data_IF_010254272718
#
_entry.id   IF_010254272718
#
_cell.length_a   1.000
_cell.length_b   1.000
_cell.length_c   1.000
_cell.angle_alpha   90.00
_cell.angle_beta   90.00
_cell.angle_gamma   90.00
#
_symmetry.space_group_name_H-M   'P 1'
#
loop_
_entity.id
_entity.type
_entity.pdbx_description
1 polymer ?
#
# COMPACT_ATOMS: atom_id res chain seq x y z
N UNK A 1 55.49 -55.53 21.05
CA UNK A 1 53.72 -55.17 21.19
C UNK A 1 53.35 -54.30 21.93
N UNK A 2 52.69 -53.10 20.83
CA UNK A 2 51.62 -51.72 20.84
C UNK A 2 52.01 -51.02 19.59
N UNK A 3 51.36 -51.41 18.26
CA UNK A 3 50.89 -50.49 16.95
C UNK A 3 50.28 -49.29 17.50
N UNK A 4 50.42 -48.51 17.16
CA UNK A 4 49.79 -46.89 16.86
C UNK A 4 49.03 -46.66 15.58
N UNK A 5 48.11 -46.93 15.38
CA UNK A 5 47.32 -46.90 14.04
C UNK A 5 47.21 -45.36 13.96
N UNK A 6 47.83 -44.64 13.40
CA UNK A 6 47.48 -43.17 12.88
C UNK A 6 46.13 -42.73 12.06
N UNK A 7 44.57 -42.72 12.54
CA UNK A 7 43.75 -42.40 11.76
C UNK A 7 43.64 -40.89 10.90
N UNK A 8 43.88 -40.57 9.90
CA UNK A 8 43.94 -39.71 9.19
C UNK A 8 42.43 -39.24 9.08
N UNK A 9 42.29 -37.99 9.75
CA UNK A 9 40.73 -37.57 9.33
C UNK A 9 40.33 -37.20 7.85
N UNK A 10 40.01 -37.51 6.77
CA UNK A 10 40.20 -36.61 5.67
C UNK A 10 38.45 -35.98 5.60
N UNK A 11 38.63 -34.85 6.13
CA UNK A 11 37.70 -33.50 6.17
C UNK A 11 37.31 -33.15 4.52
N UNK A 12 35.99 -33.89 4.41
CA UNK A 12 35.21 -33.35 3.31
C UNK A 12 34.94 -31.75 3.15
N UNK A 13 34.82 -31.03 2.86
CA UNK A 13 34.94 -29.73 2.28
C UNK A 13 33.88 -29.86 1.14
N UNK A 14 32.90 -29.43 2.39
CA UNK A 14 31.53 -29.28 1.38
C UNK A 14 31.93 -28.01 1.35
N UNK A 15 31.98 -27.38 0.04
CA UNK A 15 31.75 -26.09 -0.63
C UNK A 15 30.33 -25.99 -0.61
N UNK A 16 30.08 -25.28 0.13
CA UNK A 16 28.14 -24.73 0.13
C UNK A 16 28.75 -23.12 -1.34
N UNK A 17 28.19 -24.16 -2.69
CA UNK A 17 28.13 -23.03 -3.66
C UNK A 17 27.38 -22.64 -3.08
N UNK A 18 27.06 -21.16 -2.55
CA UNK A 18 26.44 -19.76 -2.28
C UNK A 18 25.92 -19.60 -4.39
N UNK A 19 24.52 -20.29 -4.25
CA UNK A 19 23.78 -19.94 -5.33
C UNK A 19 23.22 -18.35 -5.17
N UNK A 20 24.26 -17.34 -5.52
CA UNK A 20 23.84 -15.89 -5.51
C UNK A 20 22.06 -16.41 -6.29
N UNK A 21 20.64 -16.01 -5.46
CA UNK A 21 19.80 -16.34 -6.07
C UNK A 21 19.35 -14.92 -7.04
N UNK A 22 19.40 -15.45 -8.24
CA UNK A 22 18.96 -14.60 -9.39
C UNK A 22 17.23 -14.63 -8.82
N UNK A 23 16.51 -13.24 -9.33
CA UNK A 23 15.17 -12.99 -8.59
C UNK A 23 14.48 -14.28 -9.83
N UNK A 24 14.34 -15.29 -9.25
CA UNK A 24 13.69 -16.30 -9.85
C UNK A 24 11.65 -15.95 -9.86
N UNK A 25 10.84 -16.05 -10.91
CA UNK A 25 9.53 -16.37 -11.04
C UNK A 25 9.51 -17.71 -10.61
N UNK A 26 8.15 -17.67 -10.64
CA UNK A 26 7.55 -18.86 -9.67
C UNK A 26 6.21 -18.99 -10.43
N UNK A 27 5.36 -20.14 -10.55
CA UNK A 27 4.14 -20.09 -10.93
C UNK A 27 3.46 -21.12 -10.24
N UNK A 28 2.82 -21.18 -9.66
CA UNK A 28 1.63 -21.52 -8.47
C UNK A 28 0.29 -22.31 -9.24
N UNK A 29 0.33 -23.41 -8.87
CA UNK A 29 -0.90 -24.20 -9.08
C UNK A 29 -2.22 -24.70 -8.16
N UNK A 30 -3.45 -25.13 -8.62
CA UNK A 30 -4.65 -25.12 -7.98
C UNK A 30 -4.02 -26.06 -6.67
N UNK A 31 -2.76 -27.40 -6.98
CA UNK A 31 -3.26 -28.01 -5.75
C UNK A 31 -2.01 -27.52 -4.78
N UNK A 32 -1.41 -26.53 -4.96
CA UNK A 32 -0.80 -25.70 -3.90
C UNK A 32 0.93 -25.93 -4.48
N UNK A 33 1.21 -27.29 -5.31
CA UNK A 33 2.50 -26.71 -5.49
C UNK A 33 3.19 -25.45 -6.81
N UNK A 34 4.04 -25.52 -6.83
CA UNK A 34 5.32 -24.27 -7.25
C UNK A 34 6.17 -24.53 -7.59
N UNK A 35 6.30 -24.17 -8.67
CA UNK A 35 8.08 -24.22 -9.83
C UNK A 35 8.56 -22.68 -10.20
N UNK A 36 10.03 -23.08 -9.72
CA UNK A 36 10.96 -22.02 -9.86
C UNK A 36 10.67 -21.47 -11.80
N UNK A 37 11.39 -20.64 -11.92
CA UNK A 37 11.46 -20.89 -13.38
C UNK A 37 11.19 -19.50 -14.21
N UNK A 38 10.85 -19.46 -15.23
CA UNK A 38 10.36 -18.12 -15.90
C UNK A 38 9.19 -18.41 -16.80
N UNK A 39 8.48 -17.56 -16.84
CA UNK A 39 7.39 -17.47 -18.23
C UNK A 39 7.92 -17.54 -19.65
N UNK A 40 7.44 -18.84 -19.87
CA UNK A 40 8.41 -18.95 -21.39
C UNK A 40 7.06 -18.23 -22.70
N UNK A 41 5.77 -18.55 -22.38
CA UNK A 41 4.40 -17.90 -23.21
C UNK A 41 3.69 -18.52 -22.27
N UNK A 42 2.18 -17.46 -22.44
CA UNK A 42 0.96 -17.51 -22.27
C UNK A 42 -0.04 -17.34 -23.30
N UNK A 43 -1.20 -17.76 -22.94
CA UNK A 43 -2.56 -17.94 -23.58
C UNK A 43 -3.61 -17.67 -22.59
N UNK A 44 -4.73 -17.52 -22.99
CA UNK A 44 -6.14 -17.43 -22.50
C UNK A 44 -6.71 -18.81 -21.80
N UNK A 45 -5.69 -20.08 -22.24
CA UNK A 45 -6.18 -21.11 -22.06
C UNK A 45 -5.06 -22.08 -21.43
N UNK A 46 -3.60 -21.87 -21.79
CA UNK A 46 -2.60 -22.63 -21.47
C UNK A 46 -1.23 -21.65 -21.10
N UNK A 47 -1.03 -21.98 -20.04
CA UNK A 47 0.56 -21.22 -19.36
C UNK A 47 1.53 -22.41 -19.98
N UNK A 48 2.74 -21.80 -20.72
CA UNK A 48 3.86 -22.68 -20.90
C UNK A 48 5.07 -21.82 -20.07
N UNK A 49 5.52 -22.89 -18.97
CA UNK A 49 6.69 -22.70 -17.97
C UNK A 49 8.07 -23.21 -18.16
N UNK A 50 8.85 -22.31 -18.32
CA UNK A 50 10.32 -23.27 -18.55
C UNK A 50 10.90 -22.81 -16.97
N UNK A 51 11.26 -24.40 -16.97
CA UNK A 51 12.23 -24.39 -15.28
C UNK A 51 13.04 -25.53 -15.20
N UNK A 52 14.07 -24.82 -14.03
CA UNK A 52 15.24 -26.23 -14.17
C UNK A 52 14.89 -27.39 -13.74
N UNK A 53 13.61 -27.78 -13.05
CA UNK A 53 13.50 -28.91 -12.72
C UNK A 53 12.41 -29.90 -13.52
N UNK A 54 12.38 -28.97 -15.13
CA UNK A 54 11.94 -29.06 -16.08
C UNK A 54 12.68 -29.84 -17.36
N UNK A 55 12.29 -31.11 -17.91
CA UNK A 55 13.23 -31.31 -19.21
C UNK A 55 13.33 -30.24 -20.29
N UNK A 56 12.32 -29.69 -20.44
CA UNK A 56 12.11 -28.68 -21.60
C UNK A 56 10.59 -27.88 -20.80
N UNK A 57 10.27 -26.60 -21.54
CA UNK A 57 9.44 -26.18 -21.49
C UNK A 57 8.09 -26.63 -21.81
N UNK A 58 7.40 -26.46 -20.73
CA UNK A 58 6.01 -27.58 -20.30
C UNK A 58 4.73 -26.52 -20.44
N UNK A 59 4.10 -27.09 -21.16
CA UNK A 59 2.39 -27.00 -20.95
C UNK A 59 1.51 -26.88 -19.74
N UNK A 60 0.81 -26.22 -18.98
CA UNK A 60 -0.14 -26.51 -18.23
C UNK A 60 -1.40 -25.63 -18.85
N UNK A 61 -2.54 -26.26 -17.43
CA UNK A 61 -4.02 -25.72 -18.33
C UNK A 61 -4.06 -24.30 -17.40
N UNK A 62 -4.45 -23.12 -17.96
CA UNK A 62 -4.56 -21.90 -16.98
C UNK A 62 -5.41 -21.95 -15.67
N UNK A 63 -6.68 -22.66 -15.88
CA UNK A 63 -7.33 -23.07 -15.30
C UNK A 63 -7.00 -23.80 -13.76
N UNK A 64 -5.79 -24.47 -14.14
CA UNK A 64 -5.14 -25.26 -12.62
C UNK A 64 -4.00 -24.26 -12.47
N UNK A 65 -3.51 -22.82 -13.06
CA UNK A 65 -2.94 -21.77 -11.97
C UNK A 65 -3.34 -21.38 -11.06
N UNK A 66 -2.81 -20.95 -10.19
CA UNK A 66 -3.22 -19.60 -9.24
C UNK A 66 -2.92 -18.54 -9.59
N UNK A 67 -1.30 -18.47 -9.30
CA UNK A 67 -0.85 -17.34 -9.90
C UNK A 67 0.89 -17.15 -10.36
N UNK A 68 1.45 -16.40 -11.27
CA UNK A 68 2.65 -16.26 -11.21
C UNK A 68 3.21 -15.12 -10.29
N UNK A 69 4.20 -15.36 -9.90
CA UNK A 69 4.93 -14.08 -9.34
C UNK A 69 6.06 -14.23 -10.57
N UNK A 70 6.32 -12.80 -10.82
CA UNK A 70 7.19 -12.47 -12.05
C UNK A 70 8.23 -11.36 -11.15
N UNK A 71 9.46 -11.52 -12.04
CA UNK A 71 10.54 -10.62 -11.76
C UNK A 71 10.11 -9.58 -12.75
N UNK A 72 9.66 -8.35 -11.71
CA UNK A 72 9.11 -7.08 -12.62
C UNK A 72 9.84 -5.64 -12.72
N UNK A 73 9.94 -4.90 -13.72
CA UNK A 73 10.51 -4.04 -13.58
C UNK A 73 10.27 -2.62 -13.46
N UNK A 74 11.15 -1.97 -12.20
CA UNK A 74 10.38 -0.94 -11.99
C UNK A 74 10.70 0.32 -12.83
N UNK A 75 9.99 1.05 -13.27
CA UNK A 75 10.46 2.59 -14.35
C UNK A 75 10.83 3.36 -13.44
N UNK A 76 12.06 3.65 -14.18
CA UNK A 76 12.37 5.46 -13.29
C UNK A 76 11.56 6.43 -13.94
N UNK A 77 10.81 7.25 -13.09
CA UNK A 77 9.61 8.40 -13.40
C UNK A 77 10.14 9.62 -12.94
N UNK A 78 10.82 10.19 -13.97
CA UNK A 78 11.04 11.90 -13.80
C UNK A 78 10.00 12.77 -13.49
N UNK A 79 8.65 12.58 -13.34
CA UNK A 79 7.42 13.19 -13.33
C UNK A 79 7.43 13.99 -12.21
N UNK A 80 7.01 15.38 -11.76
CA UNK A 80 6.81 16.14 -10.40
C UNK A 80 5.88 15.93 -9.66
N UNK A 81 4.80 15.04 -10.34
CA UNK A 81 3.79 14.51 -9.63
C UNK A 81 2.81 13.09 -9.99
N UNK A 82 2.35 12.63 -8.88
CA UNK A 82 1.70 11.15 -9.17
C UNK A 82 0.23 11.47 -9.07
N UNK A 83 -0.69 10.96 -9.58
CA UNK A 83 -2.23 10.65 -9.34
C UNK A 83 -2.35 9.47 -8.96
N UNK A 84 -3.03 8.94 -7.83
CA UNK A 84 -3.76 7.96 -7.46
C UNK A 84 -4.69 7.95 -7.76
N UNK A 85 -5.23 6.83 -8.36
CA UNK A 85 -6.45 6.55 -9.12
C UNK A 85 -7.41 5.63 -8.27
N UNK A 86 -8.32 5.91 -7.38
CA UNK A 86 -8.65 4.59 -6.53
C UNK A 86 -10.21 3.79 -7.33
N UNK A 87 -10.16 2.70 -7.77
CA UNK A 87 -11.25 2.27 -8.32
C UNK A 87 -12.59 1.81 -7.81
N UNK A 88 -13.93 1.73 -8.11
CA UNK A 88 -15.17 1.59 -7.30
C UNK A 88 -14.91 -0.08 -6.61
N UNK A 89 -13.87 -1.12 -7.33
CA UNK A 89 -13.98 -2.46 -7.25
C UNK A 89 -12.42 -2.78 -6.22
N UNK A 90 -11.88 -1.31 -5.69
CA UNK A 90 -11.01 -0.98 -4.38
C UNK A 90 -9.55 -1.46 -5.49
N UNK A 91 -9.47 -1.56 -6.40
CA UNK A 91 -8.52 -1.44 -6.81
C UNK A 91 -7.68 0.25 -7.21
N UNK A 92 -6.60 -0.14 -7.29
CA UNK A 92 -5.56 1.48 -6.95
C UNK A 92 -4.43 1.28 -7.96
N UNK A 93 -4.57 2.54 -9.22
CA UNK A 93 -3.90 2.94 -10.37
C UNK A 93 -3.15 3.82 -10.23
N UNK A 94 -1.95 3.74 -10.73
CA UNK A 94 -1.34 5.33 -10.77
C UNK A 94 -0.55 5.56 -12.02
N UNK A 95 -0.13 6.68 -11.95
CA UNK A 95 -0.18 7.36 -13.19
C UNK A 95 -0.03 9.16 -13.29
N UNK A 96 0.23 9.59 -14.46
CA UNK A 96 0.30 10.94 -14.35
C UNK A 96 -1.30 11.67 -15.09
N UNK A 97 -2.08 12.19 -14.03
CA UNK A 97 -3.15 12.68 -14.65
C UNK A 97 -2.92 14.11 -15.87
N UNK A 98 -3.59 13.21 -16.89
CA UNK A 98 -3.54 13.37 -18.08
C UNK A 98 -4.41 14.18 -18.85
N UNK A 99 -5.85 13.87 -18.22
CA UNK A 99 -7.27 14.84 -18.52
C UNK A 99 -8.25 14.13 -17.48
N UNK A 100 -9.33 15.46 -17.61
CA UNK A 100 -10.98 14.92 -16.76
C UNK A 100 -11.27 15.17 -17.92
N UNK A 101 -11.76 14.59 -19.00
CA UNK A 101 -13.00 14.42 -19.82
C UNK A 101 -14.00 14.28 -19.54
N UNK A 102 -15.62 14.38 -20.43
CA UNK A 102 -16.52 14.45 -19.49
C UNK A 102 -16.91 13.22 -20.03
N UNK A 103 -17.38 12.45 -18.49
CA UNK A 103 -17.40 10.70 -18.47
C UNK A 103 -16.07 9.90 -18.03
N UNK A 104 -15.19 10.59 -17.89
CA UNK A 104 -13.52 9.66 -17.68
C UNK A 104 -12.61 10.48 -17.22
N UNK A 105 -11.33 9.38 -16.24
CA UNK A 105 -10.25 9.80 -16.04
C UNK A 105 -9.11 9.64 -17.01
N UNK A 106 -8.48 10.25 -17.08
CA UNK A 106 -7.47 9.85 -18.34
C UNK A 106 -5.89 9.67 -17.37
N UNK A 107 -5.17 8.68 -16.84
CA UNK A 107 -3.95 8.96 -16.64
C UNK A 107 -3.24 8.32 -17.27
N UNK A 108 -1.72 8.68 -17.82
CA UNK A 108 -0.77 8.63 -18.82
C UNK A 108 0.17 7.34 -17.39
N UNK A 109 0.43 5.76 -17.60
CA UNK A 109 0.78 5.09 -17.07
C UNK A 109 2.71 4.58 -17.93
N UNK A 110 3.64 3.86 -17.30
CA UNK A 110 4.22 3.81 -17.70
C UNK A 110 4.40 2.51 -18.00
N UNK A 111 3.66 1.44 -17.78
CA UNK A 111 2.57 -0.46 -18.17
C UNK A 111 1.95 -0.28 -19.39
N UNK A 112 0.72 0.98 -19.92
CA UNK A 112 -0.15 0.71 -20.60
C UNK A 112 0.17 1.63 -21.47
N UNK A 113 0.60 2.78 -21.21
CA UNK A 113 0.59 4.17 -21.88
C UNK A 113 -0.83 4.76 -21.47
N UNK A 114 -1.48 5.54 -22.20
CA UNK A 114 -2.57 6.60 -21.55
C UNK A 114 -3.87 5.50 -21.32
N UNK A 115 -4.21 5.41 -20.05
CA UNK A 115 -5.39 4.65 -19.57
C UNK A 115 -6.74 5.22 -19.51
N UNK A 116 -8.01 5.20 -20.10
CA UNK A 116 -8.88 6.41 -20.02
C UNK A 116 -9.99 5.25 -19.18
N UNK A 117 -10.49 5.93 -17.86
CA UNK A 117 -11.21 5.25 -16.81
C UNK A 117 -12.57 5.69 -16.65
N UNK A 118 -13.53 5.03 -16.84
CA UNK A 118 -14.84 5.33 -16.62
C UNK A 118 -14.94 5.80 -15.12
N UNK A 119 -15.52 7.60 -15.76
CA UNK A 119 -15.65 8.17 -14.21
C UNK A 119 -16.32 7.87 -13.13
N UNK A 120 -17.63 7.05 -13.54
CA UNK A 120 -18.76 5.92 -12.74
C UNK A 120 -18.09 5.18 -12.09
N UNK A 121 -17.02 4.57 -12.65
CA UNK A 121 -15.84 3.06 -11.96
C UNK A 121 -14.42 4.07 -10.84
N UNK A 122 -14.85 5.18 -10.58
CA UNK A 122 -13.82 5.92 -9.79
C UNK A 122 -14.21 6.60 -8.69
N UNK A 123 -14.06 6.18 -7.70
CA UNK A 123 -14.20 6.46 -6.40
C UNK A 123 -13.23 7.43 -5.63
N UNK A 124 -12.23 7.88 -6.05
CA UNK A 124 -11.06 8.64 -5.61
C UNK A 124 -9.88 8.69 -6.45
N UNK A 125 -9.44 10.25 -6.58
CA UNK A 125 -8.37 10.91 -7.20
C UNK A 125 -7.60 11.77 -6.13
N UNK A 126 -6.10 11.20 -5.92
CA UNK A 126 -5.30 11.73 -5.33
C UNK A 126 -4.42 11.90 -6.09
N UNK A 127 -3.76 13.30 -5.30
CA UNK A 127 -2.50 14.17 -6.44
C UNK A 127 -1.07 14.13 -5.40
N UNK A 128 -0.45 13.39 -5.49
CA UNK A 128 0.96 13.13 -4.66
C UNK A 128 2.36 13.86 -5.55
N UNK A 129 2.80 15.03 -4.61
CA UNK A 129 4.22 15.28 -5.27
C UNK A 129 5.48 14.24 -5.21
N UNK A 130 6.10 14.52 -6.61
CA UNK A 130 7.02 13.55 -6.55
C UNK A 130 8.24 14.12 -5.78
N UNK A 131 8.89 15.25 -5.63
CA UNK A 131 10.29 15.56 -5.18
C UNK A 131 10.41 15.10 -3.45
N UNK A 132 9.35 14.45 -3.15
CA UNK A 132 9.16 14.07 -1.53
C UNK A 132 8.53 12.58 -1.43
N UNK A 133 8.52 12.14 -2.56
CA UNK A 133 8.03 10.73 -2.27
C UNK A 133 9.42 9.81 -2.18
N UNK A 134 9.58 9.16 -0.83
CA UNK A 134 11.11 8.59 -0.18
C UNK A 134 11.07 7.02 -0.25
N UNK A 135 10.17 6.48 -0.44
CA UNK A 135 9.68 5.33 -0.49
C UNK A 135 8.37 4.42 -0.69
N UNK A 136 8.43 3.57 -1.65
CA UNK A 136 7.23 2.68 -1.93
C UNK A 136 7.63 1.32 -2.31
N UNK A 137 6.65 0.40 -1.57
CA UNK A 137 6.75 -0.89 -1.55
C UNK A 137 5.82 -1.63 -0.33
N UNK A 138 6.35 -2.80 0.20
CA UNK A 138 7.68 -3.69 0.25
C UNK A 138 7.44 -4.21 -1.84
N UNK A 139 8.83 -4.06 -1.94
CA UNK A 139 9.89 -4.35 -3.16
C UNK A 139 10.25 -5.52 -2.78
N UNK A 140 10.89 -6.32 -1.55
CA UNK A 140 11.73 -7.00 -1.20
C UNK A 140 11.95 -7.19 0.19
N UNK A 141 12.50 -7.96 0.96
CA UNK A 141 12.49 -8.06 2.07
C UNK A 141 14.57 -7.85 2.46
N UNK A 142 15.54 -7.60 1.33
CA UNK A 142 17.08 -7.58 1.37
C UNK A 142 17.32 -6.44 2.14
N UNK A 143 16.46 -5.42 1.83
CA UNK A 143 17.14 -4.00 2.28
C UNK A 143 16.58 -3.81 3.97
N UNK A 144 15.90 -4.66 4.30
CA UNK A 144 15.28 -4.98 5.55
C UNK A 144 16.24 -5.32 6.43
N UNK A 145 15.98 -5.10 7.89
CA UNK A 145 16.71 -5.13 8.85
C UNK A 145 15.68 -6.36 10.27
N UNK A 146 15.64 -7.57 10.29
CA UNK A 146 15.18 -8.02 10.95
C UNK A 146 15.85 -8.48 12.40
N UNK A 147 14.48 -8.42 13.48
CA UNK A 147 15.25 -8.26 14.73
C UNK A 147 14.18 -9.07 15.82
N UNK A 148 14.50 -9.63 16.60
CA UNK A 148 14.05 -10.84 17.44
C UNK A 148 14.82 -12.26 17.35
N UNK A 149 13.78 -12.86 18.78
CA UNK A 149 14.56 -14.51 18.46
C UNK A 149 14.40 -15.11 17.41
N UNK A 150 13.55 -14.96 16.47
CA UNK A 150 13.47 -15.79 15.17
C UNK A 150 13.08 -14.38 14.21
N UNK A 151 13.23 -14.98 12.65
CA UNK A 151 12.78 -14.28 11.64
C UNK A 151 11.10 -14.15 11.49
N UNK A 152 10.18 -13.04 12.34
CA UNK A 152 8.93 -13.11 12.59
C UNK A 152 8.68 -12.43 11.06
N UNK A 153 9.45 -12.05 10.41
CA UNK A 153 8.84 -11.57 9.40
C UNK A 153 9.21 -12.19 7.89
N UNK A 154 8.53 -12.20 6.84
CA UNK A 154 8.34 -12.89 5.64
C UNK A 154 7.87 -11.85 4.65
N UNK A 155 8.89 -11.74 3.29
CA UNK A 155 8.11 -11.27 2.19
C UNK A 155 7.47 -11.96 1.20
N UNK A 156 6.34 -12.26 1.21
CA UNK A 156 5.68 -12.52 0.08
C UNK A 156 4.82 -11.77 -1.03
N UNK A 157 4.31 -11.73 -2.34
CA UNK A 157 3.51 -10.77 -2.92
C UNK A 157 3.53 -9.72 -2.80
N UNK A 158 4.08 -8.67 -2.70
CA UNK A 158 4.90 -7.71 -2.23
C UNK A 158 4.13 -7.12 -1.16
N UNK A 159 4.22 -7.69 -0.05
CA UNK A 159 3.68 -7.80 1.21
C UNK A 159 4.61 -7.80 2.49
N UNK A 160 5.01 -7.56 3.37
CA UNK A 160 5.51 -8.37 4.52
C UNK A 160 4.17 -9.22 5.49
N UNK A 161 4.94 -10.20 5.89
CA UNK A 161 4.22 -11.31 6.94
C UNK A 161 4.31 -11.59 8.01
N UNK A 162 3.66 -11.68 9.27
CA UNK A 162 4.38 -11.81 10.68
C UNK A 162 3.26 -12.51 11.53
N UNK A 163 3.36 -13.61 11.90
CA UNK A 163 2.72 -14.92 12.79
C UNK A 163 3.63 -14.98 13.72
N UNK A 164 4.79 -14.34 14.10
CA UNK A 164 5.35 -14.05 15.76
C UNK A 164 5.87 -13.08 16.08
N UNK A 165 6.21 -12.52 17.04
CA UNK A 165 6.46 -11.32 18.15
C UNK A 165 7.80 -11.22 17.29
N UNK A 166 8.14 -9.93 17.42
CA UNK A 166 9.47 -9.11 16.21
C UNK A 166 9.36 -8.33 15.49
N UNK A 167 10.64 -7.91 14.74
CA UNK A 167 10.24 -6.26 14.11
C UNK A 167 11.05 -6.56 12.62
N UNK A 168 10.35 -6.10 11.44
CA UNK A 168 11.56 -5.67 10.50
C UNK A 168 11.43 -4.16 10.12
N UNK A 169 12.77 -3.36 9.87
CA UNK A 169 13.36 -2.23 10.00
C UNK A 169 13.87 -1.76 9.00
N UNK A 170 14.26 -0.65 8.63
CA UNK A 170 14.58 0.06 7.11
C UNK A 170 15.16 1.58 7.61
N UNK A 171 16.03 2.05 7.21
CA UNK A 171 16.25 3.00 6.94
C UNK A 171 15.07 4.04 5.88
N UNK A 172 14.31 5.01 6.03
CA UNK A 172 14.07 5.23 4.97
C UNK A 172 14.21 7.20 4.62
N UNK A 173 15.19 7.25 5.34
CA UNK A 173 15.78 8.78 5.19
C UNK A 173 14.43 9.67 5.84
N UNK A 174 13.96 9.47 6.61
CA UNK A 174 12.83 9.85 6.92
C UNK A 174 13.61 11.87 7.39
N UNK A 175 12.51 12.48 6.44
CA UNK A 175 12.87 14.19 6.73
C UNK A 175 11.96 14.36 8.05
N UNK A 176 11.96 15.63 8.71
CA UNK A 176 11.59 16.22 9.72
C UNK A 176 10.19 16.30 9.59
N UNK A 177 9.54 16.25 8.74
CA UNK A 177 8.07 16.36 8.43
C UNK A 177 7.88 15.66 7.70
N UNK A 178 7.14 14.33 7.81
CA UNK A 178 6.85 13.06 6.77
C UNK A 178 5.71 12.69 7.09
N UNK A 179 4.96 11.56 6.04
CA UNK A 179 4.11 10.86 5.66
C UNK A 179 4.57 9.66 5.79
N UNK A 180 3.77 8.23 6.55
CA UNK A 180 3.87 6.88 7.00
C UNK A 180 2.86 6.68 6.30
N UNK A 181 2.10 5.89 5.12
CA UNK A 181 1.37 5.47 4.73
C UNK A 181 1.56 3.60 4.46
N UNK A 182 0.44 2.77 4.85
CA UNK A 182 0.37 1.40 4.64
C UNK A 182 -0.93 0.61 4.83
N UNK A 183 -1.61 -0.03 4.11
CA UNK A 183 -2.56 -1.14 4.53
C UNK A 183 -2.12 -2.12 5.47
N UNK A 184 -3.05 -2.62 6.20
CA UNK A 184 -2.35 -4.09 7.34
C UNK A 184 -3.87 -4.39 7.26
N UNK A 185 -3.50 -6.23 7.15
CA UNK A 185 -4.87 -7.10 7.25
C UNK A 185 -4.15 -7.57 8.50
N UNK A 186 -5.26 -8.46 9.43
CA UNK A 186 -4.70 -9.57 10.21
C UNK A 186 -6.14 -10.08 10.79
N UNK A 187 -5.83 -11.37 11.15
CA UNK A 187 -5.99 -12.03 11.70
C UNK A 187 -7.15 -12.24 13.51
N UNK A 188 -7.79 -12.28 14.24
CA UNK A 188 -8.43 -12.40 15.52
C UNK A 188 -8.36 -11.08 16.04
N UNK A 189 -6.70 -10.32 15.93
CA UNK A 189 -6.46 -9.31 16.57
C UNK A 189 -5.15 -8.40 16.30
N UNK A 190 -5.66 -6.94 16.02
CA UNK A 190 -4.05 -6.42 15.35
C UNK A 190 -3.54 -5.50 16.82
N UNK A 191 -1.94 -6.37 16.48
CA UNK A 191 -1.19 -5.59 17.20
C UNK A 191 -0.09 -5.42 16.93
N UNK A 192 -0.12 -4.46 16.21
CA UNK A 192 0.99 -3.55 15.80
C UNK A 192 1.31 -2.34 16.26
N UNK A 193 3.57 -2.60 16.08
CA UNK A 193 3.94 -1.07 17.13
C UNK A 193 4.13 -0.36 15.26
N UNK A 194 3.88 0.53 15.03
CA UNK A 194 4.82 1.31 14.48
C UNK A 194 6.03 1.85 15.20
N UNK A 195 7.44 2.05 14.59
CA UNK A 195 8.21 2.75 15.08
C UNK A 195 8.78 3.69 14.00
N UNK A 196 8.68 5.19 14.40
CA UNK A 196 9.36 6.40 13.13
C UNK A 196 10.32 7.12 14.04
N UNK A 197 11.40 7.79 13.36
CA UNK A 197 12.39 8.61 13.53
C UNK A 197 13.20 7.58 14.47
N UNK A 198 13.49 6.08 14.06
CA UNK A 198 14.11 5.61 14.86
C UNK A 198 16.22 5.93 14.82
N UNK A 199 17.02 5.75 15.35
CA UNK A 199 18.14 5.80 15.09
C UNK A 199 18.50 4.38 15.28
N UNK A 200 18.27 3.49 15.79
CA UNK A 200 18.66 1.57 15.65
C UNK A 200 18.00 0.97 14.99
N UNK A 201 18.05 0.41 14.20
CA UNK A 201 17.54 -0.30 13.28
C UNK A 201 17.88 -2.19 13.61
N UNK A 202 18.77 -2.16 14.64
CA UNK A 202 18.97 -3.65 14.75
C UNK A 202 18.25 -3.95 15.84
N UNK A 203 17.78 -3.48 16.71
CA UNK A 203 16.38 -4.26 17.66
C UNK A 203 15.07 -4.05 17.26
N UNK A 204 14.22 -4.80 18.12
CA UNK A 204 12.83 -4.69 17.95
C UNK A 204 12.81 -3.82 19.52
N UNK A 205 13.43 -2.86 20.17
CA UNK A 205 13.36 -2.24 20.88
C UNK A 205 13.66 -0.66 21.16
N UNK A 206 13.68 -0.15 20.21
CA UNK A 206 14.34 1.11 19.78
C UNK A 206 14.01 2.08 20.96
N UNK A 207 14.97 2.95 21.58
CA UNK A 207 14.62 3.67 22.55
C UNK A 207 14.87 5.42 22.46
N UNK A 208 14.64 5.33 21.10
CA UNK A 208 14.49 6.81 20.36
C UNK A 208 13.83 6.80 19.48
N UNK A 209 12.63 7.92 18.68
CA UNK A 209 11.76 7.57 17.91
C UNK A 209 10.64 7.96 18.87
N UNK A 210 9.60 7.83 18.25
CA UNK A 210 8.05 7.76 18.82
C UNK A 210 7.68 5.81 18.06
N UNK A 211 6.94 5.70 19.34
CA UNK A 211 6.20 4.38 19.56
C UNK A 211 4.77 4.41 19.33
N UNK A 212 3.80 4.30 18.40
CA UNK A 212 2.51 4.21 18.14
C UNK A 212 2.23 2.68 18.40
N UNK A 213 1.58 2.12 19.36
CA UNK A 213 0.99 0.90 19.49
C UNK A 213 -0.77 1.34 19.19
N UNK A 214 -0.90 -0.02 18.30
CA UNK A 214 -1.94 -0.26 17.01
C UNK A 214 -2.49 -1.65 18.11
N UNK A 215 -3.54 -1.55 18.97
CA UNK A 215 -4.22 -2.77 19.22
C UNK A 215 -5.79 -2.85 19.25
N UNK A 216 -6.49 -3.47 18.63
CA UNK A 216 -7.47 -3.21 17.77
C UNK A 216 -8.00 -1.99 17.67
N UNK A 217 -8.93 -1.47 18.67
CA UNK A 217 -9.63 0.08 18.27
C UNK A 217 -8.62 1.01 18.79
N UNK A 218 -7.66 0.74 19.75
CA UNK A 218 -6.80 1.58 21.07
C UNK A 218 -5.72 1.96 19.94
N UNK A 219 -4.87 2.99 19.61
CA UNK A 219 -4.46 3.71 19.44
C UNK A 219 -3.23 4.39 20.96
N UNK A 220 -2.27 4.25 21.07
CA UNK A 220 -1.21 4.95 21.69
C UNK A 220 -0.08 5.61 21.48
N UNK A 221 0.57 6.49 22.18
CA UNK A 221 1.63 7.19 21.41
C UNK A 221 2.28 7.18 22.09
N UNK A 222 4.04 7.27 22.05
CA UNK A 222 4.69 7.80 23.20
C UNK A 222 6.25 7.89 22.35
N UNK A 223 6.69 8.79 23.59
CA UNK A 223 8.03 9.09 23.06
C UNK A 223 9.09 7.87 23.62
N UNK A 224 10.11 7.32 22.96
CA UNK A 224 10.71 6.35 23.34
C UNK A 224 12.05 6.66 24.14
N UNK A 225 12.53 7.84 24.10
CA UNK A 225 13.39 8.58 24.95
C UNK A 225 12.94 8.79 25.86
N UNK A 226 12.51 9.51 26.45
CA UNK A 226 11.70 9.59 27.95
C UNK A 226 10.68 8.82 28.28
N UNK A 227 10.15 8.17 27.63
CA UNK A 227 8.93 6.64 27.69
C UNK A 227 7.55 7.46 28.05
N UNK A 228 7.46 9.01 28.11
CA UNK A 228 6.60 9.66 28.15
C UNK A 228 5.50 9.42 26.98
N UNK A 229 4.25 9.12 28.00
CA UNK A 229 2.90 9.01 26.94
C UNK A 229 2.65 10.27 26.28
N UNK A 230 2.13 10.40 25.17
CA UNK A 230 1.81 11.66 24.32
C UNK A 230 0.52 11.46 24.13
N UNK A 231 -0.10 10.47 24.15
CA UNK A 231 -1.46 10.25 23.74
C UNK A 231 -2.14 9.16 23.84
N UNK A 232 -3.49 9.05 23.71
CA UNK A 232 -4.03 7.86 23.40
C UNK A 232 -5.15 8.01 22.72
N UNK A 233 -6.23 6.89 21.98
CA UNK A 233 -7.58 7.22 21.53
C UNK A 233 -8.13 5.83 21.13
N UNK A 234 -9.49 6.05 21.20
CA UNK A 234 -10.16 4.59 20.95
C UNK A 234 -11.17 4.68 20.17
N UNK A 235 -11.00 5.88 19.40
CA UNK A 235 -12.19 6.75 18.49
C UNK A 235 -11.61 5.59 16.97
N UNK A 236 -10.97 4.41 16.84
CA UNK A 236 -10.24 3.88 15.77
C UNK A 236 -11.84 2.56 15.61
N UNK A 237 -12.70 3.00 15.42
CA UNK A 237 -13.65 2.19 15.45
C UNK A 237 -13.38 0.75 14.31
N UNK A 238 -13.25 1.12 12.89
CA UNK A 238 -13.04 0.66 12.24
C UNK A 238 -12.16 -0.47 12.22
N UNK A 239 -11.50 -0.10 12.93
CA UNK A 239 -9.89 -1.73 13.18
C UNK A 239 -10.56 -2.51 14.24
N UNK A 240 -11.97 -2.18 14.85
CA UNK A 240 -12.55 -3.30 15.59
C UNK A 240 -13.38 -4.39 14.75
N UNK A 241 -13.97 -3.01 13.93
CA UNK A 241 -14.93 -3.70 13.02
C UNK A 241 -14.57 -4.34 12.11
N UNK A 242 -13.23 -4.49 11.42
CA UNK A 242 -12.70 -4.52 9.55
C UNK A 242 -11.59 -5.63 10.20
N UNK A 243 -10.97 -6.42 9.54
CA UNK A 243 -9.72 -7.13 9.63
C UNK A 243 -8.86 -6.71 8.67
N UNK A 244 -8.91 -5.39 7.86
CA UNK A 244 -8.19 -4.75 6.89
C UNK A 244 -8.51 -2.97 7.24
N UNK A 245 -7.22 -2.23 7.13
CA UNK A 245 -7.24 -1.34 7.49
C UNK A 245 -6.25 0.17 6.57
N UNK A 246 -6.10 0.89 6.06
CA UNK A 246 -5.65 2.10 5.62
C UNK A 246 -4.68 2.81 6.49
N UNK A 247 -3.21 2.43 7.23
CA UNK A 247 -2.87 3.80 8.43
C UNK A 247 -2.35 4.66 7.59
N UNK A 248 -2.26 5.90 8.01
CA UNK A 248 -1.49 6.94 7.80
C UNK A 248 -1.20 7.87 8.99
N UNK A 249 0.07 8.23 9.07
CA UNK A 249 0.99 8.59 10.24
C UNK A 249 1.51 10.06 9.59
N UNK A 250 1.14 11.13 9.78
CA UNK A 250 1.62 12.63 9.57
C UNK A 250 2.34 12.95 10.78
N UNK A 251 3.68 13.27 10.79
CA UNK A 251 4.83 13.45 11.96
C UNK A 251 5.36 14.94 11.40
N UNK A 252 5.68 15.81 12.57
CA UNK A 252 6.43 17.06 12.11
C UNK A 252 7.64 16.99 13.82
N UNK A 253 8.82 16.77 13.47
CA UNK A 253 9.81 16.81 14.77
C UNK A 253 9.70 18.80 14.95
N UNK A 254 8.95 19.38 13.84
CA UNK A 254 9.40 20.75 13.92
C UNK A 254 8.46 21.56 15.08
N UNK A 255 7.31 20.85 14.97
CA UNK A 255 6.12 20.93 15.60
C UNK A 255 5.86 20.24 16.60
N UNK A 256 6.43 19.13 17.03
CA UNK A 256 6.14 17.90 17.70
C UNK A 256 4.19 17.49 17.46
N UNK A 257 3.71 17.59 16.58
CA UNK A 257 2.83 17.02 15.87
C UNK A 257 2.62 15.77 15.27
N UNK A 258 1.74 15.62 15.94
CA UNK A 258 1.63 13.75 15.11
C UNK A 258 -0.16 13.23 14.96
N UNK A 259 -0.44 13.09 13.92
CA UNK A 259 -1.86 13.29 12.99
C UNK A 259 -2.23 11.18 12.93
N UNK A 260 -3.00 10.69 13.18
CA UNK A 260 -3.07 9.87 12.80
C UNK A 260 -4.52 9.41 11.52
N UNK A 261 -4.18 8.45 10.81
CA UNK A 261 -5.81 8.70 9.66
C UNK A 261 -6.02 7.02 9.37
N UNK A 262 -7.04 6.83 10.23
CA UNK A 262 -7.78 5.38 9.61
C UNK A 262 -8.93 5.05 8.39
N UNK A 263 -8.12 4.92 7.60
CA UNK A 263 -9.17 5.04 6.02
C UNK A 263 -9.47 6.34 5.66
N UNK A 264 -8.54 7.29 5.90
CA UNK A 264 -8.30 8.15 5.37
C UNK A 264 -9.73 9.58 6.21
N UNK A 265 -9.77 8.99 7.13
CA UNK A 265 -9.96 9.74 8.20
C UNK A 265 -9.09 10.20 9.26
N UNK A 266 -9.17 11.03 9.84
CA UNK A 266 -8.51 11.61 10.80
C UNK A 266 -9.04 10.98 11.96
N UNK A 267 -8.30 10.13 13.31
CA UNK A 267 -8.76 9.87 14.25
C UNK A 267 -8.06 10.69 15.37
N UNK A 268 -6.98 10.91 15.05
CA UNK A 268 -6.56 11.82 16.45
C UNK A 268 -5.40 12.77 16.16
N UNK A 269 -4.96 13.51 17.11
CA UNK A 269 -3.77 14.62 16.72
C UNK A 269 -3.33 14.65 17.84
N UNK A 270 -2.16 14.39 18.38
CA UNK A 270 -1.35 15.21 19.45
C UNK A 270 0.20 15.61 19.44
N UNK A 271 0.40 16.57 19.60
CA UNK A 271 1.78 17.40 20.28
C UNK A 271 2.09 16.52 20.98
N UNK A 272 3.59 16.81 21.11
CA UNK A 272 5.05 16.31 21.56
C UNK A 272 5.15 17.52 22.20
N UNK A 273 5.48 18.11 23.50
CA UNK A 273 5.57 19.35 24.28
C UNK A 273 7.37 19.26 24.23
N UNK A 274 7.66 18.08 24.35
CA UNK A 274 9.25 18.02 24.54
C UNK A 274 9.94 17.50 23.31
N UNK A 275 9.52 17.59 21.81
CA UNK A 275 10.04 17.77 20.80
C UNK A 275 11.74 17.94 20.47
N UNK A 276 11.64 19.21 21.14
CA UNK A 276 13.13 19.57 21.05
C UNK A 276 14.07 18.83 21.52
N UNK A 277 13.88 17.99 22.61
CA UNK A 277 14.69 16.64 23.17
C UNK A 277 15.08 15.68 21.89
N UNK A 278 14.08 15.47 20.94
CA UNK A 278 14.39 14.25 20.67
C UNK A 278 15.61 14.50 19.22
N UNK A 279 16.37 13.34 19.41
CA UNK A 279 17.24 13.24 18.53
C UNK A 279 16.58 12.57 16.90
N UNK A 280 17.16 13.12 16.35
CA UNK A 280 16.66 12.79 14.78
C UNK A 280 16.69 11.90 14.23
N UNK A 281 16.54 10.61 14.08
CA UNK A 281 16.23 9.02 13.81
C UNK A 281 15.68 9.37 12.37
N UNK A 282 16.22 8.38 11.39
CA UNK A 282 15.70 8.47 9.70
C UNK A 282 14.92 6.56 9.21
N UNK A 283 14.79 6.16 10.56
CA UNK A 283 14.35 4.69 10.62
C UNK A 283 12.78 4.48 10.66
N UNK A 284 12.25 3.50 10.06
CA UNK A 284 10.89 3.29 10.52
C UNK A 284 10.68 1.39 10.92
N UNK A 285 10.46 1.23 12.29
CA UNK A 285 9.93 -0.15 12.45
C UNK A 285 8.58 -0.58 12.24
N UNK A 286 8.25 -1.51 12.10
CA UNK A 286 7.00 -2.44 11.67
C UNK A 286 7.45 -3.41 13.07
N UNK A 287 6.35 -3.48 14.05
CA UNK A 287 7.11 -4.84 15.45
C UNK A 287 5.56 -5.45 15.45
N UNK A 288 5.28 -6.69 15.19
CA UNK A 288 4.81 -7.69 15.88
C UNK A 288 4.87 -8.04 17.17
N UNK A 289 3.59 -7.97 17.64
CA UNK A 289 3.61 -8.10 19.58
C UNK A 289 3.26 -9.73 19.73
N UNK A 290 2.74 -10.56 18.92
CA UNK A 290 2.56 -11.74 19.16
C UNK A 290 2.10 -12.30 17.92
N UNK A 291 1.53 -13.76 18.35
CA UNK A 291 1.44 -14.57 17.56
C UNK A 291 0.56 -14.60 16.39
N UNK A 292 -0.25 -13.53 16.28
CA UNK A 292 -1.51 -13.06 15.83
C UNK A 292 -1.22 -12.55 14.22
N UNK A 293 -1.46 -13.83 13.19
CA UNK A 293 -1.47 -13.31 12.30
C UNK A 293 -1.91 -11.99 11.04
N UNK A 294 -0.32 -11.12 10.26
CA UNK A 294 -0.40 -10.07 10.03
C UNK A 294 -0.42 -9.64 8.97
N UNK A 295 -0.33 -8.80 8.27
CA UNK A 295 0.38 -8.19 6.71
C UNK A 295 0.14 -6.72 6.55
N UNK A 296 1.61 -6.63 6.16
CA UNK A 296 1.69 -5.14 6.11
C UNK A 296 2.09 -4.81 4.65
N UNK A 297 1.24 -3.63 3.86
CA UNK A 297 1.59 -4.01 2.42
C UNK A 297 1.10 -2.20 2.10
N UNK A 298 1.56 -1.63 0.42
CA UNK A 298 0.99 -0.93 -0.23
C UNK A 298 2.23 0.21 1.00
N UNK A 299 3.47 0.46 1.58
CA UNK A 299 4.04 1.14 2.56
C UNK A 299 4.54 2.35 1.49
N UNK A 300 4.06 3.55 1.89
CA UNK A 300 4.66 5.00 0.98
C UNK A 300 4.72 5.87 2.24
N UNK A 301 6.28 6.35 2.04
CA UNK A 301 6.86 7.40 3.10
C UNK A 301 7.13 8.34 1.55
N UNK A 302 6.64 9.73 2.74
CA UNK A 302 7.21 10.84 2.03
C UNK A 302 6.98 12.21 2.87
N UNK A 303 7.30 13.16 1.92
CA UNK A 303 8.03 14.53 2.97
C UNK A 303 6.04 14.58 3.44
N UNK A 304 6.05 15.48 4.53
CA UNK A 304 4.70 16.18 4.73
C UNK A 304 5.13 17.72 4.67
N UNK A 305 3.60 18.57 4.80
CA UNK A 305 4.20 19.94 4.40
C UNK A 305 4.05 20.98 6.28
N UNK A 306 3.41 20.00 6.83
CA UNK A 306 3.51 20.04 8.48
C UNK A 306 1.88 20.26 8.57
N UNK A 307 1.06 20.70 7.76
CA UNK A 307 -0.51 21.14 7.94
C UNK A 307 -1.36 19.63 8.48
N UNK A 308 -2.07 20.17 9.19
CA UNK A 308 -3.58 19.01 9.70
C UNK A 308 -4.47 19.65 9.29
N UNK A 309 -4.97 18.91 8.47
CA UNK A 309 -6.42 19.12 7.61
C UNK A 309 -7.54 19.26 9.17
N UNK A 310 -8.53 19.74 8.98
CA UNK A 310 -9.55 19.88 9.92
C UNK A 310 -9.53 18.63 11.04
N UNK A 311 -9.47 19.15 12.41
CA UNK A 311 -8.94 18.47 13.27
C UNK A 311 -10.58 17.52 13.72
N UNK A 312 -10.70 16.31 14.16
CA UNK A 312 -11.55 15.71 14.45
C UNK A 312 -12.66 16.60 15.41
N UNK A 313 -14.17 16.38 15.53
CA UNK A 313 -14.76 16.99 16.51
C UNK A 313 -14.85 16.47 17.97
N UNK A 314 -13.86 16.89 19.01
CA UNK A 314 -13.92 16.35 19.86
C UNK A 314 -15.11 16.24 20.72
N UNK A 315 -15.46 15.32 21.48
CA UNK A 315 -16.79 15.77 22.49
C UNK A 315 -16.32 16.49 23.55
N UNK A 316 -16.57 17.51 23.60
CA UNK A 316 -16.41 19.10 24.59
C UNK A 316 -16.50 18.34 25.51
N UNK A 317 -15.30 18.26 26.63
CA UNK A 317 -15.32 17.61 28.30
C UNK A 317 -15.96 18.67 29.02
N UNK A 318 -17.20 18.45 29.44
CA UNK A 318 -17.26 19.24 30.86
C UNK A 318 -19.09 19.85 30.87
N UNK A 319 -20.02 19.46 29.79
CA UNK A 319 -21.47 19.87 30.56
C UNK A 319 -22.15 18.26 30.73
N UNK A 320 -22.50 17.75 31.93
CA UNK A 320 -23.36 16.87 31.84
C UNK A 320 -24.69 17.02 31.88
N UNK A 321 -25.30 15.95 30.54
CA UNK A 321 -26.28 16.56 30.53
C UNK A 321 -27.54 16.36 31.05
N UNK A 322 -27.69 16.82 32.04
CA UNK A 322 -28.90 16.59 32.81
C UNK A 322 -30.12 17.28 32.38
N UNK A 323 -31.13 16.53 31.90
CA UNK A 323 -31.98 17.29 31.02
C UNK A 323 -32.87 16.14 29.73
N UNK A 324 -33.50 15.59 30.54
CA UNK A 324 -34.07 14.43 29.95
C UNK A 324 -34.63 15.08 28.89
N UNK A 325 -34.46 15.42 27.69
CA UNK A 325 -35.01 14.96 26.26
C UNK A 325 -35.50 14.06 25.87
N UNK A 326 -36.61 13.75 25.47
CA UNK A 326 -37.38 12.78 24.68
C UNK A 326 -36.32 12.16 23.01
N UNK A 327 -36.28 11.29 22.98
CA UNK A 327 -34.70 10.78 21.79
C UNK A 327 -36.00 11.02 20.41
N UNK A 328 -35.77 12.80 20.40
CA UNK A 328 -35.13 12.28 18.35
C UNK A 328 -34.06 12.14 18.12
N UNK A 329 -34.40 11.07 17.64
CA UNK A 329 -33.03 10.11 17.12
C UNK A 329 -32.71 11.33 15.98
N UNK A 330 -31.22 12.03 16.89
CA UNK A 330 -30.38 12.68 16.11
C UNK A 330 -29.62 11.25 15.11
N UNK A 331 -29.91 10.96 14.14
CA UNK A 331 -29.12 9.60 13.35
C UNK A 331 -27.62 10.18 13.17
N UNK A 332 -26.87 9.57 13.67
CA UNK A 332 -25.54 9.54 13.39
C UNK A 332 -24.84 9.89 11.45
N UNK A 333 -24.52 10.89 11.31
CA UNK A 333 -23.76 11.17 9.93
C UNK A 333 -24.85 12.20 9.31
N UNK A 334 -24.37 13.63 9.92
CA UNK A 334 -24.80 14.37 9.55
C UNK A 334 -23.13 14.93 8.73
N UNK A 335 -22.64 13.91 7.70
CA UNK A 335 -21.54 14.26 6.65
C UNK A 335 -21.61 15.92 6.41
N UNK A 336 -20.63 16.44 6.98
CA UNK A 336 -20.30 18.05 6.31
C UNK A 336 -20.49 17.58 5.33
N UNK A 337 -21.04 17.53 3.81
CA UNK A 337 -21.46 17.44 2.40
C UNK A 337 -20.31 18.04 1.99
N UNK A 338 -19.10 17.44 1.88
CA UNK A 338 -18.60 18.17 1.09
C UNK A 338 -18.53 19.00 -0.19
N UNK A 339 -18.36 20.10 -0.24
CA UNK A 339 -19.06 20.68 -1.13
C UNK A 339 -18.70 20.45 -2.50
N UNK A 340 -19.42 20.70 -3.16
CA UNK A 340 -19.54 19.75 -4.61
C UNK A 340 -18.49 20.82 -5.77
N UNK A 341 -17.03 20.48 -5.96
CA UNK A 341 -16.37 20.90 -6.84
C UNK A 341 -14.93 21.69 -5.85
N UNK A 342 -15.12 21.63 -4.44
CA UNK A 342 -14.14 22.04 -3.96
C UNK A 342 -12.46 21.13 -4.04
N UNK A 343 -11.97 21.59 -4.44
CA UNK A 343 -10.43 21.04 -4.24
C UNK A 343 -9.42 21.52 -3.18
N UNK A 344 -8.41 20.52 -2.76
CA UNK A 344 -7.41 21.03 -1.69
C UNK A 344 -6.00 21.43 -2.39
N UNK A 345 -5.40 22.54 -1.89
CA UNK A 345 -4.33 22.44 -2.50
C UNK A 345 -3.03 22.42 -1.35
N UNK A 346 -2.07 22.13 -1.73
CA UNK A 346 -0.92 21.59 -0.78
C UNK A 346 -0.92 22.57 0.44
N UNK A 347 -0.96 23.93 0.34
CA UNK A 347 -0.95 25.03 1.16
C UNK A 347 -1.98 25.29 2.21
N UNK A 348 -2.72 24.11 2.39
CA UNK A 348 -4.44 24.42 2.93
C UNK A 348 -4.98 24.94 2.55
N UNK A 349 -5.12 25.64 1.60
CA UNK A 349 -6.32 26.27 0.99
C UNK A 349 -7.17 25.54 -0.03
N UNK A 350 -8.24 26.10 -0.27
CA UNK A 350 -8.91 25.36 -1.14
C UNK A 350 -9.65 25.72 -2.34
N UNK A 351 -9.87 25.40 -3.13
CA UNK A 351 -10.46 26.11 -4.33
C UNK A 351 -11.68 25.55 -4.76
N UNK A 352 -12.82 26.11 -4.90
CA UNK A 352 -14.12 25.63 -5.60
C UNK A 352 -14.54 25.57 -6.82
N UNK A 353 -14.59 25.32 -7.93
CA UNK A 353 -14.65 25.36 -8.79
C UNK A 353 -14.77 24.17 -9.84
N UNK A 354 -14.88 24.40 -11.34
CA UNK A 354 -15.72 23.19 -12.40
C UNK A 354 -13.87 22.98 -12.77
N UNK A 355 -13.55 21.71 -13.05
CA UNK A 355 -12.13 21.53 -13.94
C UNK A 355 -12.83 21.26 -15.23
N UNK A 356 -11.68 22.21 -16.22
CA UNK A 356 -12.47 22.63 -17.62
C UNK A 356 -11.00 21.98 -18.53
N UNK A 357 -10.06 22.11 -18.19
CA UNK A 357 -9.17 20.96 -18.82
C UNK A 357 -7.59 20.62 -17.80
N UNK A 358 -7.22 20.18 -18.17
CA UNK A 358 -5.79 19.61 -18.11
C UNK A 358 -4.96 19.33 -19.40
N UNK A 359 -4.10 19.98 -19.31
CA UNK A 359 -2.87 20.25 -20.00
C UNK A 359 -1.43 20.41 -19.54
N UNK A 360 -0.10 19.98 -20.04
CA UNK A 360 1.00 20.00 -19.76
C UNK A 360 1.39 19.98 -18.17
N UNK A 361 0.69 19.25 -17.41
CA UNK A 361 0.67 19.71 -16.02
C UNK A 361 0.09 20.51 -14.84
N UNK A 362 -0.80 21.02 -15.86
CA UNK A 362 -1.42 22.56 -14.98
C UNK A 362 -3.14 21.64 -15.48
N UNK A 363 -3.98 22.33 -14.60
CA UNK A 363 -5.20 22.28 -14.12
C UNK A 363 -5.80 23.82 -14.85
N UNK A 364 -6.94 23.83 -15.27
CA UNK A 364 -7.79 24.91 -15.75
C UNK A 364 -9.07 25.01 -14.75
N UNK A 365 -9.51 25.59 -13.83
CA UNK A 365 -10.24 25.66 -13.29
C UNK A 365 -11.29 26.76 -13.31
N UNK A 366 -12.32 26.74 -13.20
CA UNK A 366 -13.56 27.95 -13.50
C UNK A 366 -14.33 28.13 -12.59
N UNK A 367 -13.84 29.03 -11.40
CA UNK A 367 -14.56 29.54 -10.84
C UNK A 367 -15.57 30.72 -10.88
N UNK A 368 -16.50 30.49 -9.61
CA UNK A 368 -17.35 32.29 -9.71
C UNK A 368 -16.84 33.19 -9.86
N UNK A 369 -15.65 33.57 -9.83
CA UNK A 369 -14.58 34.82 -9.52
C UNK A 369 -13.94 35.10 -10.88
N UNK A 370 -13.34 34.02 -11.08
CA UNK A 370 -12.35 34.00 -12.27
C UNK A 370 -11.80 32.84 -12.66
N UNK A 371 -11.42 32.40 -13.98
CA UNK A 371 -10.77 31.02 -14.36
C UNK A 371 -9.24 30.88 -13.78
N UNK A 372 -9.09 30.07 -12.94
CA UNK A 372 -7.61 30.17 -12.56
C UNK A 372 -7.17 28.63 -12.88
N UNK A 373 -5.54 28.88 -13.31
CA UNK A 373 -4.67 28.14 -13.80
C UNK A 373 -3.57 27.78 -12.49
N UNK A 374 -3.87 26.38 -12.19
CA UNK A 374 -2.63 25.71 -11.17
C UNK A 374 -1.78 24.62 -11.80
N UNK A 375 -0.70 24.53 -11.26
CA UNK A 375 0.10 23.32 -11.61
C UNK A 375 -0.68 21.81 -10.72
N UNK A 376 -0.81 21.17 -11.00
CA UNK A 376 -1.35 19.95 -10.69
C UNK A 376 -0.37 19.47 -9.39
N UNK A 377 0.81 19.74 -9.41
CA UNK A 377 1.54 19.24 -8.24
C UNK A 377 1.03 20.19 -6.98
N UNK A 378 0.38 21.61 -7.44
CA UNK A 378 -0.04 21.72 -5.79
C UNK A 378 -1.25 21.87 -5.49
N UNK A 379 -2.04 20.46 -5.96
CA UNK A 379 -3.33 19.57 -5.36
C UNK A 379 -2.67 18.53 -4.88
N UNK A 380 -3.71 18.29 -3.52
CA UNK A 380 -3.70 16.63 -2.83
C UNK A 380 -4.68 16.32 -3.39
N UNK A 381 -6.17 16.83 -3.19
CA UNK A 381 -7.46 16.08 -3.58
C UNK A 381 -7.84 16.81 -5.08
N UNK A 382 -8.00 16.20 -6.04
CA UNK A 382 -8.63 16.47 -7.34
C UNK A 382 -10.35 15.71 -7.34
N UNK A 383 -11.48 17.09 -7.38
CA UNK A 383 -12.63 16.57 -6.83
C UNK A 383 -13.10 16.52 -7.91
N UNK A 384 -14.22 15.20 -8.18
CA UNK A 384 -14.49 14.91 -9.43
C UNK A 384 -16.32 15.36 -9.45
N UNK A 385 -16.61 15.82 -10.51
CA UNK A 385 -17.88 15.87 -10.31
C UNK A 385 -19.04 14.56 -9.58
N UNK A 386 -19.78 14.94 -8.60
CA UNK A 386 -20.72 13.83 -8.15
C UNK A 386 -21.75 13.27 -9.33
N UNK A 387 -21.14 11.85 -9.49
CA UNK A 387 -21.68 11.01 -9.85
C UNK A 387 -22.13 9.54 -9.34
N UNK A 388 -23.33 9.06 -9.59
CA UNK A 388 -24.02 7.56 -8.93
C UNK A 388 -22.95 6.36 -9.37
N UNK A 389 -21.74 6.20 -8.29
CA UNK A 389 -21.08 5.55 -8.73
C UNK A 389 -21.31 4.09 -9.15
N UNK A 390 -20.96 3.44 -10.41
CA UNK A 390 -21.38 1.46 -10.71
C UNK A 390 -20.00 0.79 -9.98
N UNK A 391 -20.20 -0.69 -10.14
CA UNK A 391 -19.60 -1.08 -9.86
C UNK A 391 -19.01 -2.12 -11.18
N UNK A 392 -17.80 -2.22 -11.25
CA UNK A 392 -17.09 -3.14 -12.12
C UNK A 392 -17.96 -4.76 -12.36
N UNK A 393 -18.78 -5.35 -13.39
CA UNK A 393 -19.22 -6.81 -13.92
C UNK A 393 -17.53 -7.06 -13.70
N UNK A 394 -18.25 -8.55 -12.92
CA UNK A 394 -17.00 -9.77 -13.12
C UNK A 394 -17.55 -10.50 -14.31
N UNK A 395 -16.35 -10.97 -15.26
CA UNK A 395 -16.23 -11.36 -16.22
C UNK A 395 -15.30 -12.97 -15.97
N UNK A 396 -16.15 -13.58 -16.99
CA UNK A 396 -15.19 -15.06 -16.50
C UNK A 396 -13.54 -14.64 -17.27
N UNK A 397 -12.74 -14.86 -16.83
CA UNK A 397 -11.48 -14.73 -17.76
C UNK A 397 -10.87 -13.70 -16.94
N UNK A 398 -11.39 -12.99 -16.15
CA UNK A 398 -10.68 -11.80 -15.20
C UNK A 398 -9.39 -12.18 -14.62
N UNK A 399 -8.12 -11.55 -14.90
CA UNK A 399 -7.12 -11.77 -13.91
C UNK A 399 -7.10 -10.56 -12.74
N UNK A 400 -6.10 -10.79 -11.97
CA UNK A 400 -5.56 -9.66 -11.20
C UNK A 400 -4.34 -9.13 -11.48
N UNK A 401 -3.15 -8.75 -12.55
CA UNK A 401 -2.56 -8.24 -12.10
C UNK A 401 -2.36 -7.47 -11.25
N UNK A 402 -1.18 -7.52 -10.67
CA UNK A 402 -0.15 -6.25 -9.19
C UNK A 402 1.10 -6.25 -9.69
N UNK A 403 1.37 -4.35 -9.86
CA UNK A 403 2.07 -3.79 -9.70
C UNK A 403 2.94 -3.95 -8.72
N UNK A 404 4.67 -4.01 -8.68
CA UNK A 404 5.24 -4.08 -7.89
C UNK A 404 5.52 -3.41 -6.31
N UNK A 405 4.71 -1.94 -6.58
CA UNK A 405 4.35 -0.90 -5.57
C UNK A 405 2.87 -1.42 -5.26
N UNK A 406 1.91 -2.51 -5.04
CA UNK A 406 1.26 -2.84 -4.51
C UNK A 406 -0.22 -2.30 -5.05
N UNK A 407 0.29 -1.74 -6.12
CA UNK A 407 -0.77 -1.13 -7.64
C UNK A 407 -1.90 -2.32 -8.16
N UNK A 408 -2.83 -2.67 -8.42
CA UNK A 408 -3.72 -3.65 -8.86
C UNK A 408 -4.63 -3.32 -9.55
N UNK A 409 -5.26 -4.09 -10.96
CA UNK A 409 -5.95 -3.78 -11.59
C UNK A 409 -6.74 -5.44 -11.99
N UNK A 410 -7.82 -5.09 -12.27
CA UNK A 410 -8.85 -6.94 -12.33
C UNK A 410 -9.18 -6.17 -13.86
N UNK A 411 -9.15 -7.90 -14.76
CA UNK A 411 -9.66 -7.32 -16.22
C UNK A 411 -9.65 -8.56 -16.78
N UNK A 412 -10.11 -8.98 -17.86
CA UNK A 412 -10.13 -10.26 -18.83
C UNK A 412 -9.12 -10.54 -19.74
N UNK A 413 -8.39 -11.21 -19.38
CA UNK A 413 -7.37 -11.18 -20.12
C UNK A 413 -8.34 -11.89 -21.98
N UNK A 414 -7.98 -10.80 -22.90
CA UNK A 414 -7.98 -11.12 -23.67
C UNK A 414 -7.10 -11.60 -24.88
N UNK A 415 -6.18 -11.37 -24.56
CA UNK A 415 -4.57 -12.10 -25.33
C UNK A 415 -3.64 -11.69 -25.09
N UNK A 416 -2.35 -12.26 -25.88
CA UNK A 416 -1.17 -12.29 -25.32
C UNK A 416 -0.33 -12.23 -26.73
N UNK A 417 0.90 -11.01 -26.11
CA UNK A 417 1.79 -11.39 -27.64
C UNK A 417 3.01 -11.33 -26.71
N UNK A 418 4.33 -11.05 -27.70
CA UNK A 418 5.53 -10.51 -27.40
C UNK A 418 6.03 -9.88 -26.12
N UNK A 419 6.37 -10.18 -24.86
CA UNK A 419 6.40 -9.74 -23.87
C UNK A 419 5.16 -8.74 -23.11
N UNK A 420 3.79 -8.66 -23.80
CA UNK A 420 2.38 -7.99 -23.60
C UNK A 420 1.27 -8.85 -23.35
N UNK A 421 0.74 -8.40 -22.70
CA UNK A 421 -0.60 -8.61 -22.46
C UNK A 421 -2.25 -7.66 -22.63
N UNK A 422 -3.24 -8.18 -23.53
CA UNK A 422 -3.76 -7.38 -23.60
C UNK A 422 -5.31 -7.83 -23.03
N UNK A 423 -6.28 -6.55 -22.63
CA UNK A 423 -7.44 -7.25 -21.91
C UNK A 423 -8.19 -6.02 -21.51
N UNK A 424 -9.37 -6.61 -21.18
CA UNK A 424 -10.99 -5.37 -21.19
C UNK A 424 -11.10 -5.26 -19.82
N UNK A 425 -11.57 -4.26 -19.40
CA UNK A 425 -12.57 -3.81 -18.36
C UNK A 425 -13.61 -2.60 -18.64
N UNK A 426 -14.45 -3.08 -18.09
CA UNK A 426 -15.48 -1.80 -17.75
C UNK A 426 -14.94 -0.29 -16.87
N UNK A 427 -13.92 -0.88 -16.05
CA UNK A 427 -12.72 0.61 -15.34
C UNK A 427 -12.47 1.34 -16.67
N UNK A 428 -11.79 0.61 -17.54
CA UNK A 428 -11.37 1.47 -18.72
C UNK A 428 -10.98 1.30 -19.78
N UNK A 429 -11.95 0.06 -20.70
CA UNK A 429 -11.87 -0.53 -21.79
C UNK A 429 -10.81 -1.51 -22.36
N UNK A 430 -10.45 -1.03 -23.29
CA UNK A 430 -9.31 -2.06 -24.05
C UNK A 430 -7.97 -1.41 -23.53
N UNK A 431 -6.82 -2.17 -23.07
CA UNK A 431 -5.74 -2.00 -23.32
C UNK A 431 -4.95 -2.97 -22.95
N UNK A 432 -3.45 -2.42 -23.81
CA UNK A 432 -2.40 -3.24 -23.94
C UNK A 432 -1.15 -3.43 -22.72
N UNK A 433 -0.91 -4.17 -21.79
CA UNK A 433 0.23 -3.70 -20.75
C UNK A 433 1.42 -4.63 -21.24
N UNK A 434 2.66 -3.69 -20.96
CA UNK A 434 3.83 -4.53 -20.71
C UNK A 434 3.83 -5.84 -19.71
N UNK A 435 4.17 -6.79 -19.58
CA UNK A 435 4.21 -8.24 -18.87
C UNK A 435 5.10 -8.20 -17.65
N UNK A 436 6.12 -7.17 -18.09
CA UNK A 436 7.62 -7.27 -17.39
C UNK A 436 7.21 -6.41 -16.21
N UNK A 437 6.02 -5.10 -16.19
CA UNK A 437 5.57 -4.45 -15.49
C UNK A 437 5.13 -4.89 -14.06
N UNK A 438 4.21 -6.13 -13.72
CA UNK A 438 3.90 -6.97 -13.06
C UNK A 438 4.61 -7.93 -12.59
N UNK A 439 4.65 -7.67 -11.08
CA UNK A 439 5.02 -8.04 -10.57
C UNK A 439 4.45 -9.43 -10.07
N UNK A 440 2.88 -9.97 -10.19
CA UNK A 440 2.37 -10.96 -9.75
C UNK A 440 0.94 -10.88 -10.87
N UNK A 441 0.47 -11.89 -11.06
CA UNK A 441 -0.65 -11.74 -11.92
C UNK A 441 -1.74 -13.48 -11.22
N UNK A 442 -2.59 -13.11 -10.82
CA UNK A 442 -3.60 -14.30 -10.16
C UNK A 442 -4.50 -14.27 -11.57
N UNK A 443 -4.90 -16.01 -11.88
CA UNK A 443 -5.96 -16.22 -12.36
C UNK A 443 -7.29 -16.61 -11.42
N UNK A 444 -8.05 -16.90 -12.47
CA UNK A 444 -9.23 -17.77 -11.38
C UNK A 444 -9.67 -17.01 -10.46
N UNK A 445 -9.34 -15.62 -10.28
CA UNK A 445 -9.87 -14.85 -9.42
C UNK A 445 -11.31 -14.89 -8.51
N UNK A 446 -12.25 -15.56 -9.60
CA UNK A 446 -13.55 -15.93 -8.94
C UNK A 446 -14.01 -17.22 -8.24
N UNK A 447 -13.07 -18.19 -8.80
CA UNK A 447 -13.39 -19.29 -7.87
C UNK A 447 -13.10 -19.59 -6.78
N UNK A 448 -14.47 -20.18 -6.20
CA UNK A 448 -14.38 -20.26 -4.77
C UNK A 448 -13.49 -21.27 -4.18
N UNK A 449 -13.54 -22.42 -4.91
CA UNK A 449 -12.41 -23.49 -4.33
C UNK A 449 -11.08 -23.37 -3.80
N UNK A 450 -10.46 -22.13 -5.39
CA UNK A 450 -8.93 -21.63 -5.04
C UNK A 450 -8.58 -20.49 -4.73
N UNK A 451 -9.73 -19.96 -4.12
CA UNK A 451 -9.92 -19.11 -3.06
C UNK A 451 -9.77 -19.61 -2.02
N UNK A 452 -9.67 -20.71 -1.12
CA UNK A 452 -9.59 -20.82 -0.11
C UNK A 452 -7.83 -21.32 -0.38
N UNK A 453 -7.65 -21.69 -0.76
CA UNK A 453 -5.99 -22.14 -1.63
C UNK A 453 -5.58 -20.90 -1.19
N UNK A 454 -6.25 -19.62 -1.99
CA UNK A 454 -5.33 -18.56 -1.99
C UNK A 454 -5.36 -18.03 -0.14
N UNK A 455 -6.47 -17.98 0.25
CA UNK A 455 -6.18 -17.33 1.46
C UNK A 455 -5.69 -18.23 2.94
N UNK A 456 -5.65 -19.59 2.62
CA UNK A 456 -5.09 -20.44 3.58
C UNK A 456 -3.20 -20.09 3.65
N UNK A 457 -2.83 -19.84 2.31
CA UNK A 457 -1.59 -18.96 1.47
C UNK A 457 -1.74 -17.52 2.59
N UNK A 458 -2.39 -16.94 2.38
CA UNK A 458 -2.33 -15.57 2.94
C UNK A 458 -1.55 -14.95 4.12
N UNK A 459 -1.94 -15.56 5.17
CA UNK A 459 -1.74 -15.62 6.38
C UNK A 459 0.18 -15.88 6.30
#
# INVERSE_FOLDING_TARGET
MKAWLSITLSGCLVATASAADEPRSVVRFSNNDSLPGSLHSLTTERLVWDSPVLDKPSPFLLEKVLDLSLDAEVPEVSARHEATVTLTNGDVVRGQLAGLPDGAVELDTSYAGRLRFNRLMVSDIRISERPDLLYRGPTGIEDWKLSGARPAWTYRNSSFRSSAAGSIARSMNLPDECSIAFDVEWRSALNLKLVFFSDDLATDRPTNGYELSIQKRFLYLRNCKTQMSIGNSSNAASLQQNEKARIEIRSSLRSGKTCVLVDDVIVEVWTDTEVATMKPGRGVHFISQNESPMRVSRIEIAGWDGHVDKLPEQPVPGFPRFGRVDPEEKKPGADEKKEAGRMELRNGDSITGEVISIEDGRILVKTPFRDVTLPLEALRVVNLKPAELERCKRESGDVRAWLPDGSSLVFRLDGVGEGTLSGSSQNFGTATFRTKAFSRIEFNIYEPDLEEVRLSNRW
#
